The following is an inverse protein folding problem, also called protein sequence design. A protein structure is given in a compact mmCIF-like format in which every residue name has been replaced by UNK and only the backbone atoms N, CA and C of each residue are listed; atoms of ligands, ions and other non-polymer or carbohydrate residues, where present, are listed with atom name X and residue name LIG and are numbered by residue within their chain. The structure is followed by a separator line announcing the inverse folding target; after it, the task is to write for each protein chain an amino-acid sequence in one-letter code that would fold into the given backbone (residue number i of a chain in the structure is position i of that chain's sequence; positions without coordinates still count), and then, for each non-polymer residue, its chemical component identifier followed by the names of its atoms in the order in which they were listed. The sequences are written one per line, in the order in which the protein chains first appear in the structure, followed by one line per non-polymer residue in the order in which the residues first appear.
data_IF_873425701893
#
_entry.id   IF_873425701893
#
_cell.length_a   1.000
_cell.length_b   1.000
_cell.length_c   1.000
_cell.angle_alpha   90.00
_cell.angle_beta   90.00
_cell.angle_gamma   90.00
#
_symmetry.space_group_name_H-M   'P 1'
#
loop_
_entity.id
_entity.type
_entity.pdbx_description
1 polymer ?
#
# COMPACT_ATOMS: atom_id res chain seq x y z
N UNK A 1 -18.18 11.70 -13.91
CA UNK A 1 -17.77 10.53 -12.65
C UNK A 1 -17.64 9.35 -13.12
N UNK A 2 -18.06 8.30 -13.66
CA UNK A 2 -17.58 7.00 -14.03
C UNK A 2 -16.03 6.48 -14.43
N UNK A 3 -15.31 7.54 -14.93
CA UNK A 3 -13.88 8.00 -15.49
C UNK A 3 -13.15 8.00 -14.88
N UNK A 4 -13.19 9.51 -14.07
CA UNK A 4 -12.31 9.86 -12.98
C UNK A 4 -12.33 8.33 -11.97
N UNK A 5 -13.76 8.05 -11.52
CA UNK A 5 -13.72 6.93 -10.41
C UNK A 5 -12.97 5.55 -10.77
N UNK A 6 -13.00 5.19 -12.24
CA UNK A 6 -12.37 4.23 -12.73
C UNK A 6 -10.70 4.83 -12.71
N UNK A 7 -9.97 5.40 -12.87
CA UNK A 7 -8.42 5.66 -12.50
C UNK A 7 -7.89 5.25 -11.13
N UNK A 8 -9.05 5.39 -10.27
CA UNK A 8 -8.61 5.16 -8.85
C UNK A 8 -7.89 3.44 -8.95
N UNK A 9 -8.70 3.12 -9.76
CA UNK A 9 -8.22 1.17 -10.09
C UNK A 9 -6.61 1.36 -10.27
N UNK A 10 -5.38 2.46 -10.69
CA UNK A 10 -4.87 2.81 -10.67
C UNK A 10 -3.64 3.86 -10.30
N UNK A 11 -4.02 4.72 -9.60
CA UNK A 11 -3.45 5.34 -8.71
C UNK A 11 -3.29 4.95 -7.32
N UNK A 12 -4.89 4.59 -6.51
CA UNK A 12 -4.30 4.12 -5.29
C UNK A 12 -3.56 2.76 -4.83
N UNK A 13 -3.64 1.55 -6.49
CA UNK A 13 -2.03 0.77 -5.80
C UNK A 13 -1.05 1.00 -5.86
N UNK A 14 -0.68 2.17 -7.24
CA UNK A 14 0.48 2.61 -7.25
C UNK A 14 0.91 3.14 -5.97
N UNK A 15 -0.01 4.10 -4.98
CA UNK A 15 0.57 5.18 -3.74
C UNK A 15 0.89 3.86 -2.69
N UNK A 16 -0.44 3.12 -2.70
CA UNK A 16 -0.07 2.18 -1.34
C UNK A 16 1.20 1.07 -1.60
N UNK A 17 1.55 1.39 -2.89
CA UNK A 17 2.87 -0.26 -3.19
C UNK A 17 4.04 1.01 -2.93
N UNK A 18 4.06 2.35 -2.75
CA UNK A 18 5.28 3.05 -1.95
C UNK A 18 5.65 2.31 -0.68
N UNK A 19 4.79 1.97 0.09
CA UNK A 19 5.38 1.75 1.28
C UNK A 19 6.21 0.11 0.97
N UNK A 20 5.31 -0.77 0.40
CA UNK A 20 6.31 -1.98 -0.13
C UNK A 20 7.70 -1.55 -0.46
N UNK A 21 7.85 -0.86 -1.56
CA UNK A 21 8.68 0.15 -2.29
C UNK A 21 9.69 0.70 -0.88
N UNK A 22 9.70 1.12 -0.03
CA UNK A 22 10.59 1.98 1.02
C UNK A 22 10.91 1.05 1.66
N UNK A 23 10.38 -0.32 2.10
CA UNK A 23 10.97 -1.21 3.15
C UNK A 23 11.83 -2.16 2.29
N UNK A 24 11.72 -2.13 0.98
CA UNK A 24 12.16 -3.30 -0.38
C UNK A 24 13.78 -2.11 -0.59
N UNK A 25 13.47 -1.08 -0.42
CA UNK A 25 15.60 -0.29 -0.99
C UNK A 25 16.25 -0.45 0.33
N UNK A 26 15.39 -0.10 1.97
CA UNK A 26 16.08 -0.29 2.89
C UNK A 26 16.66 -1.37 3.34
N UNK A 27 16.01 -2.95 2.92
CA UNK A 27 16.46 -3.75 3.05
C UNK A 27 17.38 -4.48 2.24
N UNK A 28 17.48 -3.68 1.00
CA UNK A 28 18.15 -4.20 0.10
C UNK A 28 19.68 -3.26 -0.13
N UNK A 29 19.45 -1.93 0.73
CA UNK A 29 20.85 -1.20 0.81
C UNK A 29 21.91 -1.66 2.63
N UNK A 30 20.45 -2.08 3.62
CA UNK A 30 21.34 -2.03 4.48
C UNK A 30 21.56 -3.02 5.33
N UNK A 31 20.10 -3.93 4.94
CA UNK A 31 20.14 -5.52 5.25
C UNK A 31 21.34 -6.44 5.06
N UNK A 32 21.42 -7.35 6.17
CA UNK A 32 22.99 -8.18 6.30
C UNK A 32 23.38 -9.13 4.69
N UNK A 33 23.03 -8.77 3.56
CA UNK A 33 23.14 -9.21 2.10
C UNK A 33 21.83 -10.19 1.88
N UNK A 34 21.50 -9.93 0.77
CA UNK A 34 20.29 -10.62 0.12
C UNK A 34 20.58 -11.75 -0.91
N UNK A 35 20.27 -13.13 -0.32
CA UNK A 35 20.50 -14.48 -0.75
C UNK A 35 19.89 -14.32 -2.25
N UNK A 36 20.42 -14.71 -3.17
CA UNK A 36 19.55 -15.25 -4.56
C UNK A 36 18.12 -15.87 -4.82
N UNK A 37 17.09 -15.50 -5.25
CA UNK A 37 15.84 -15.40 -5.12
C UNK A 37 15.41 -14.98 -3.76
N UNK A 38 15.84 -14.80 -2.71
CA UNK A 38 14.91 -13.83 -1.63
C UNK A 38 14.19 -12.94 -2.54
N UNK A 39 15.09 -12.08 -2.99
CA UNK A 39 13.79 -10.62 -4.05
C UNK A 39 12.33 -11.29 -4.10
N UNK A 40 12.69 -12.31 -5.46
CA UNK A 40 11.23 -12.70 -5.75
C UNK A 40 10.39 -13.23 -5.18
N UNK A 41 10.59 -14.36 -4.10
CA UNK A 41 10.34 -14.78 -2.57
C UNK A 41 9.72 -13.99 -2.06
N UNK A 42 10.51 -12.26 -1.49
CA UNK A 42 9.54 -11.27 -0.62
C UNK A 42 8.68 -10.64 -1.52
N UNK A 43 8.84 -10.16 -2.56
CA UNK A 43 7.78 -9.91 -3.64
C UNK A 43 6.60 -10.41 -4.04
N UNK A 44 6.60 -11.65 -3.87
CA UNK A 44 5.74 -12.72 -4.09
C UNK A 44 4.48 -12.93 -2.42
N UNK A 45 4.95 -12.84 -1.73
CA UNK A 45 4.66 -13.10 -0.18
C UNK A 45 3.99 -11.74 -0.08
N UNK A 46 4.84 -10.30 0.13
CA UNK A 46 4.08 -9.06 -0.08
C UNK A 46 3.00 -8.98 -0.69
N UNK A 47 2.83 -9.21 -2.14
CA UNK A 47 1.80 -9.46 -3.22
C UNK A 47 0.90 -9.72 -2.59
N UNK A 48 1.16 -11.20 -1.84
CA UNK A 48 -0.30 -12.11 -1.76
C UNK A 48 -0.98 -12.07 -0.74
N UNK A 49 -0.11 -11.31 0.03
CA UNK A 49 -0.14 -10.79 1.57
C UNK A 49 -1.14 -9.68 1.07
N UNK A 50 -0.74 -8.80 0.90
CA UNK A 50 -1.41 -7.45 0.64
C UNK A 50 -2.68 -7.48 -0.16
N UNK A 51 -2.68 -8.39 -1.14
CA UNK A 51 -4.39 -9.02 -1.54
C UNK A 51 -5.10 -9.72 -0.97
N UNK A 52 -4.60 -10.53 0.10
CA UNK A 52 -5.52 -11.36 0.60
C UNK A 52 -6.30 -10.27 1.59
N UNK A 53 -5.22 -9.39 2.23
CA UNK A 53 -5.61 -8.46 3.29
C UNK A 53 -6.84 -7.15 2.79
N UNK A 54 -6.31 -6.77 1.64
CA UNK A 54 -6.93 -6.11 0.80
C UNK A 54 -8.87 -6.81 0.66
N UNK A 55 -8.66 -8.00 -0.18
CA UNK A 55 -10.41 -8.28 -0.02
C UNK A 55 -10.57 -9.07 1.14
N UNK A 56 -9.92 -8.73 2.38
CA UNK A 56 -10.08 -9.36 3.58
C UNK A 56 -10.97 -7.62 4.15
N UNK A 57 -10.70 -6.30 4.07
CA UNK A 57 -11.19 -5.26 4.00
C UNK A 57 -12.15 -5.08 3.51
N UNK A 58 -12.28 -5.42 2.07
CA UNK A 58 -12.99 -5.03 1.32
C UNK A 58 -14.66 -5.68 1.52
N UNK A 59 -14.72 -7.48 2.01
CA UNK A 59 -15.38 -8.14 2.35
C UNK A 59 -16.11 -7.37 3.67
N UNK A 60 -15.14 -6.71 4.74
CA UNK A 60 -15.85 -6.71 6.17
C UNK A 60 -16.43 -5.39 5.74
N UNK A 61 -16.29 -4.38 4.83
CA UNK A 61 -16.94 -3.25 5.18
C UNK A 61 -18.65 -3.70 4.20
N UNK A 62 -18.65 -4.65 3.85
CA UNK A 62 -19.78 -5.26 2.62
C UNK A 62 -20.76 -5.37 3.59
N UNK A 63 -20.66 -5.71 4.93
CA UNK A 63 -21.52 -5.96 5.66
C UNK A 63 -22.47 -4.75 6.19
N UNK A 64 -21.75 -4.06 6.33
CA UNK A 64 -21.78 -2.12 6.86
C UNK A 64 -21.91 -1.44 5.43
N UNK A 65 -21.99 -1.61 4.33
CA UNK A 65 -22.44 -0.66 2.98
C UNK A 65 -23.87 -1.39 2.74
N UNK A 66 -23.96 -2.81 3.10
CA UNK A 66 -25.67 -2.78 2.86
C UNK A 66 -26.69 -2.05 3.50
N UNK A 67 -26.47 -1.41 5.00
CA UNK A 67 -26.87 -1.17 5.51
C UNK A 67 -27.20 0.97 5.57
N UNK A 68 -26.24 1.25 4.85
CA UNK A 68 -25.79 2.69 5.16
C UNK A 68 -26.50 3.61 4.00
N UNK A 69 -27.65 4.06 4.52
CA UNK A 69 -28.63 4.77 3.84
C UNK A 69 -27.56 6.58 3.47
N UNK A 70 -26.07 5.88 2.87
CA UNK A 70 -25.98 8.31 3.08
C UNK A 70 -24.71 7.81 4.01
N UNK A 71 -23.44 8.41 3.68
CA UNK A 71 -22.32 8.91 4.51
C UNK A 71 -21.12 7.83 4.09
N UNK A 72 -21.03 7.07 2.79
CA UNK A 72 -20.24 6.73 1.90
C UNK A 72 -18.80 7.03 2.00
N UNK A 73 -19.03 8.01 1.51
CA UNK A 73 -17.88 9.45 0.89
C UNK A 73 -16.95 9.49 2.46
N UNK A 74 -17.44 9.54 3.18
CA UNK A 74 -16.83 9.88 4.33
C UNK A 74 -15.69 8.83 4.92
N UNK A 75 -16.48 7.43 4.86
CA UNK A 75 -15.69 6.33 5.16
C UNK A 75 -14.14 6.48 4.29
N UNK A 76 -14.83 6.73 2.64
CA UNK A 76 -13.43 6.72 2.07
C UNK A 76 -12.74 7.69 2.41
N UNK A 77 -12.91 8.96 2.54
CA UNK A 77 -11.84 10.16 2.99
C UNK A 77 -10.95 9.99 4.57
N UNK A 78 -11.97 9.08 5.35
CA UNK A 78 -11.37 8.74 6.48
C UNK A 78 -10.45 7.53 6.58
N UNK A 79 -10.69 6.51 5.69
CA UNK A 79 -10.02 5.28 5.67
C UNK A 79 -8.82 5.62 5.07
N UNK A 80 -8.74 6.48 3.40
CA UNK A 80 -7.10 7.43 3.19
C UNK A 80 -6.71 8.30 3.37
N UNK A 81 -7.05 8.82 4.55
CA UNK A 81 -6.69 9.70 5.28
C UNK A 81 -5.92 8.81 6.47
N UNK A 82 -6.15 8.04 7.14
CA UNK A 82 -5.64 6.93 8.11
C UNK A 82 -3.96 6.51 7.35
N UNK A 83 -4.94 6.11 6.19
CA UNK A 83 -3.63 5.34 5.67
C UNK A 83 -2.82 6.10 5.24
N UNK A 84 -2.77 7.32 4.53
CA UNK A 84 -1.89 8.36 4.16
C UNK A 84 -0.99 9.15 5.48
N UNK A 85 -1.66 9.10 6.91
CA UNK A 85 -1.05 10.03 7.66
C UNK A 85 -0.13 8.49 7.95
N UNK A 86 -0.25 7.58 8.13
CA UNK A 86 0.47 6.56 8.81
C UNK A 86 1.64 6.33 7.56
N UNK A 87 1.66 6.56 6.84
CA UNK A 87 2.58 5.95 5.85
C UNK A 87 3.74 7.77 5.71
N UNK A 88 3.29 8.73 6.35
CA UNK A 88 3.85 9.60 6.12
C UNK A 88 4.23 9.85 7.57
N UNK A 89 4.00 9.32 8.84
CA UNK A 89 4.65 9.40 10.50
C UNK A 89 5.48 8.15 9.76
N UNK A 90 5.54 7.18 9.12
CA UNK A 90 6.27 6.06 9.30
C UNK A 90 7.73 6.96 8.38
N UNK A 91 7.50 7.35 7.19
CA UNK A 91 8.38 8.28 6.83
C UNK A 91 9.24 8.80 7.47
N UNK A 92 8.97 9.88 8.19
CA UNK A 92 9.22 10.46 9.00
C UNK A 92 10.00 10.22 10.31
N UNK A 93 9.36 9.05 10.91
CA UNK A 93 10.01 8.18 12.24
C UNK A 93 11.16 7.42 11.40
N UNK A 94 11.76 7.01 10.32
CA UNK A 94 12.31 6.16 9.87
C UNK A 94 13.55 7.00 9.57
N UNK A 95 14.23 6.51 10.66
CA UNK A 95 15.85 6.60 10.56
C UNK A 95 16.10 5.54 9.46
N UNK A 96 17.78 6.11 8.74
CA UNK A 96 18.21 5.48 7.91
C UNK A 96 18.49 3.76 8.08
N UNK A 97 18.99 3.48 9.24
CA UNK A 97 19.34 1.89 9.91
C UNK A 97 17.97 1.10 10.64
N UNK A 98 17.25 2.13 10.90
CA UNK A 98 16.83 2.01 12.17
C UNK A 98 15.13 1.00 11.85
N UNK A 99 15.37 0.31 10.86
CA UNK A 99 13.87 -0.10 9.68
C UNK A 99 15.47 -1.39 8.44
N UNK A 100 15.57 -1.86 9.16
CA UNK A 100 16.19 -2.66 8.40
C UNK A 100 16.17 -4.34 9.12
N UNK A 101 16.03 -5.41 8.34
CA UNK A 101 15.45 -6.54 8.99
C UNK A 101 16.27 -7.60 8.16
N UNK A 102 16.59 -8.85 8.40
CA UNK A 102 16.85 -9.79 7.72
C UNK A 102 15.74 -10.50 6.95
N UNK A 103 15.68 -10.59 5.48
CA UNK A 103 14.90 -10.86 4.95
C UNK A 103 14.56 -12.43 4.38
N UNK A 104 15.71 -12.41 4.72
CA UNK A 104 16.58 -14.19 4.64
C UNK A 104 15.54 -15.39 5.32
N UNK A 105 15.21 -14.62 6.63
CA UNK A 105 14.14 -15.52 7.31
C UNK A 105 12.91 -15.26 6.83
N UNK A 106 11.97 -16.20 6.70
CA UNK A 106 10.85 -16.53 6.24
C UNK A 106 10.11 -15.79 7.37
N UNK A 107 9.95 -15.87 8.71
CA UNK A 107 9.60 -15.50 9.64
C UNK A 107 8.87 -13.74 9.32
N UNK A 108 10.57 -13.08 9.57
CA UNK A 108 10.41 -11.55 9.18
C UNK A 108 9.90 -11.16 7.73
N UNK A 109 9.91 -11.96 6.42
CA UNK A 109 9.36 -11.15 5.35
C UNK A 109 7.94 -11.41 5.92
N UNK A 110 7.00 -12.42 6.50
CA UNK A 110 5.58 -12.53 6.96
C UNK A 110 5.22 -11.38 7.89
N UNK A 111 6.07 -10.83 8.92
CA UNK A 111 5.44 -9.86 9.92
C UNK A 111 5.62 -8.65 9.44
N UNK A 112 6.85 -7.88 8.38
CA UNK A 112 7.04 -7.09 7.17
C UNK A 112 5.71 -6.82 7.02
N UNK A 113 5.16 -7.89 6.07
CA UNK A 113 4.31 -8.40 5.12
C UNK A 113 2.96 -7.51 5.79
N UNK A 114 2.59 -8.24 6.86
CA UNK A 114 1.30 -8.05 7.56
C UNK A 114 1.55 -6.74 8.57
N UNK A 115 2.52 -6.49 8.75
CA UNK A 115 2.76 -4.77 9.20
C UNK A 115 2.45 -3.61 8.53
N UNK A 116 2.61 -4.04 7.23
CA UNK A 116 2.83 -3.07 5.75
C UNK A 116 1.47 -3.34 5.51
N UNK A 117 0.50 -4.71 5.60
CA UNK A 117 -0.69 -4.44 4.77
C UNK A 117 -1.76 -4.25 5.60
N UNK A 118 -1.58 -3.81 7.10
CA UNK A 118 -2.29 -3.00 7.77
C UNK A 118 -3.15 -1.57 6.83
N UNK A 119 -2.36 -0.81 5.88
CA UNK A 119 -2.82 -0.04 4.70
C UNK A 119 -3.76 -0.84 3.91
N UNK A 120 -3.42 -1.66 3.15
CA UNK A 120 -4.15 -2.57 2.37
C UNK A 120 -5.68 -2.89 3.23
N UNK A 121 -6.15 -3.45 4.12
CA UNK A 121 -7.22 -3.70 4.94
C UNK A 121 -7.94 -2.41 4.92
N UNK A 122 -7.30 -1.09 5.27
CA UNK A 122 -7.88 0.45 5.05
C UNK A 122 -8.41 0.68 3.21
N UNK A 123 -7.44 0.49 2.90
CA UNK A 123 -7.75 0.44 1.35
C UNK A 123 -8.77 -0.46 0.59
N UNK A 124 -8.77 -1.44 1.20
CA UNK A 124 -10.20 -2.56 0.63
C UNK A 124 -11.20 -2.10 1.13
N UNK A 125 -11.61 -1.84 2.63
CA UNK A 125 -12.60 -0.59 3.28
C UNK A 125 -12.96 0.28 2.03
N UNK A 126 -11.92 1.70 1.87
CA UNK A 126 -12.62 2.28 0.90
C UNK A 126 -13.26 2.46 -0.43
N UNK A 127 -11.96 1.40 -1.16
CA UNK A 127 -12.88 0.61 -2.70
C UNK A 127 -13.92 -0.16 -2.66
N UNK A 128 -14.56 -0.52 -1.54
CA UNK A 128 -15.81 -1.26 -1.40
C UNK A 128 -16.67 0.01 -1.58
N UNK A 129 -16.38 0.97 -0.75
CA UNK A 129 -17.57 2.21 -0.87
C UNK A 129 -17.60 2.77 -1.96
N UNK A 130 -16.14 2.89 -2.67
CA UNK A 130 -15.91 3.88 -3.78
C UNK A 130 -16.60 2.91 -5.20
N UNK A 131 -17.52 1.81 -5.15
CA UNK A 131 -18.10 1.09 -5.89
C UNK A 131 -17.54 0.10 -6.75
N UNK A 132 -15.92 0.56 -6.85
CA UNK A 132 -15.17 -0.30 -7.35
C UNK A 132 -14.73 -1.84 -7.95
N UNK A 133 -14.63 -2.24 -8.79
CA UNK A 133 -14.21 -3.57 -8.92
C UNK A 133 -13.51 -4.33 -8.10
N UNK A 134 -13.33 -4.94 -7.61
CA UNK A 134 -12.89 -5.96 -6.66
C UNK A 134 -11.62 -6.76 -7.49
N UNK A 135 -11.92 -7.23 -8.37
CA UNK A 135 -11.42 -8.10 -9.34
C UNK A 135 -10.26 -7.33 -9.99
N UNK A 136 -10.70 -6.08 -10.27
CA UNK A 136 -9.48 -5.16 -11.15
C UNK A 136 -8.50 -4.27 -10.12
N UNK A 137 -9.16 -4.06 -9.29
CA UNK A 137 -8.11 -3.74 -8.16
C UNK A 137 -7.14 -4.20 -7.58
N UNK A 138 -7.96 -5.61 -6.87
CA UNK A 138 -6.97 -6.74 -6.38
C UNK A 138 -6.03 -6.73 -6.76
N UNK A 139 -6.38 -6.98 -8.59
CA UNK A 139 -5.09 -7.87 -9.63
C UNK A 139 -3.96 -6.34 -10.24
N UNK A 140 -4.89 -5.49 -10.01
CA UNK A 140 -3.68 -4.39 -10.15
C UNK A 140 -3.02 -4.13 -8.96
N UNK A 141 -3.49 -4.24 -7.60
CA UNK A 141 -2.62 -4.03 -6.68
C UNK A 141 -1.55 -5.10 -6.41
N UNK A 142 -1.97 -6.18 -6.82
CA UNK A 142 -1.07 -7.52 -6.52
C UNK A 142 -0.01 -6.95 -7.43
N UNK A 143 -0.32 -6.68 -8.77
CA UNK A 143 0.92 -6.73 -9.72
C UNK A 143 1.89 -5.76 -9.39
N UNK A 144 1.12 -4.37 -9.06
CA UNK A 144 1.91 -3.00 -8.41
C UNK A 144 2.85 -3.36 -7.05
N UNK A 145 2.46 -4.28 -6.38
CA UNK A 145 3.40 -4.35 -4.99
C UNK A 145 4.19 -5.18 -5.29
N UNK A 146 3.61 -6.54 -6.26
CA UNK A 146 4.90 -7.25 -6.65
C UNK A 146 6.14 -6.76 -7.48
N UNK A 147 6.03 -5.84 -8.37
CA UNK A 147 6.57 -5.73 -9.45
C UNK A 147 7.46 -4.48 -8.89
N UNK A 148 7.17 -3.57 -8.16
CA UNK A 148 7.40 -2.21 -6.91
C UNK A 148 8.05 -2.59 -6.19
N UNK A 149 7.90 -3.56 -5.49
CA UNK A 149 8.80 -4.11 -4.06
C UNK A 149 10.21 -5.30 -4.51
N UNK A 150 9.88 -5.67 -5.70
CA UNK A 150 10.57 -6.63 -6.65
C UNK A 150 11.83 -5.47 -7.15
N UNK A 151 11.46 -4.62 -7.66
CA UNK A 151 12.33 -3.81 -8.52
C UNK A 151 13.25 -3.14 -7.24
N UNK A 152 12.78 -2.81 -5.95
CA UNK A 152 13.15 -1.76 -4.71
C UNK A 152 14.13 -2.89 -4.22
N UNK A 153 13.74 -3.97 -4.41
CA UNK A 153 15.20 -5.38 -3.73
C UNK A 153 16.11 -5.77 -4.63
N UNK A 154 16.08 -5.53 -6.03
CA UNK A 154 16.98 -5.28 -7.07
C UNK A 154 17.94 -4.81 -6.92
N UNK A 155 17.38 -3.11 -7.59
CA UNK A 155 18.13 -2.09 -7.88
C UNK A 155 18.13 -1.21 -6.51
N UNK A 156 18.03 -1.86 -5.40
CA UNK A 156 18.12 -0.89 -3.64
C UNK A 156 19.23 -0.05 -3.53
N UNK A 157 20.40 -0.56 -4.01
CA UNK A 157 21.55 -0.02 -3.67
C UNK A 157 22.13 0.82 -4.79
N UNK A 158 21.31 1.36 -6.24
CA UNK A 158 21.74 2.10 -7.04
C UNK A 158 21.02 3.53 -6.69
N UNK A 159 19.77 3.21 -5.48
CA UNK A 159 19.09 4.71 -5.41
C UNK A 159 19.59 4.88 -3.97
N UNK A 160 19.64 6.19 -4.01
CA UNK A 160 19.63 7.11 -2.28
C UNK A 160 19.08 6.58 -1.54
N UNK A 161 19.90 6.88 -0.16
CA UNK A 161 18.78 6.09 1.14
C UNK A 161 17.78 7.06 1.42
N UNK A 162 17.60 8.07 1.17
CA UNK A 162 16.36 8.53 1.37
C UNK A 162 15.32 8.57 0.82
N UNK A 163 15.33 7.73 -0.55
CA UNK A 163 14.49 7.61 -1.52
C UNK A 163 13.59 6.84 -1.01
N UNK A 164 13.49 5.73 -0.67
CA UNK A 164 12.86 5.07 -0.13
C UNK A 164 11.58 5.74 1.00
N UNK A 165 12.21 6.84 1.78
CA UNK A 165 11.15 7.56 2.91
C UNK A 165 10.54 8.59 1.96
N UNK A 166 10.96 8.75 0.95
CA UNK A 166 10.85 9.90 -0.28
C UNK A 166 9.62 9.24 -0.44
N UNK A 167 9.55 8.16 -1.03
CA UNK A 167 8.50 7.69 -1.91
C UNK A 167 7.36 6.96 -0.70
N UNK A 168 7.38 6.36 0.39
CA UNK A 168 6.64 6.58 1.47
C UNK A 168 5.79 7.49 1.56
N UNK A 169 6.87 8.67 2.44
CA UNK A 169 6.08 10.19 1.85
C UNK A 169 5.30 10.94 1.04
N UNK A 170 6.04 10.52 -0.16
CA UNK A 170 4.52 11.07 -1.27
C UNK A 170 3.69 10.15 -1.61
N UNK A 171 3.72 8.64 -1.57
CA UNK A 171 2.40 8.24 -1.71
C UNK A 171 1.54 8.70 -0.46
N UNK A 172 1.91 8.62 0.59
CA UNK A 172 0.85 9.09 1.94
C UNK A 172 0.09 10.63 1.10
N UNK A 173 1.05 11.42 1.01
CA UNK A 173 0.35 12.79 0.47
C UNK A 173 -0.53 12.36 -0.72
N UNK A 174 -0.10 11.59 -1.29
CA UNK A 174 -1.09 11.22 -2.68
C UNK A 174 -2.34 10.85 -2.05
N UNK A 175 -2.12 9.38 -1.31
CA UNK A 175 -3.61 9.02 -0.42
C UNK A 175 -4.27 10.22 -0.21
N UNK A 176 -3.90 11.00 0.81
CA UNK A 176 -4.55 12.39 1.62
C UNK A 176 -5.06 13.24 0.37
N UNK A 177 -4.24 13.41 -1.05
CA UNK A 177 -5.10 13.98 -1.74
C UNK A 177 -6.07 12.94 -2.64
N UNK A 178 -5.94 12.26 -2.91
CA UNK A 178 -6.75 11.09 -3.70
C UNK A 178 -8.31 10.89 -2.56
N UNK A 179 -8.13 11.20 -1.44
CA UNK A 179 -9.28 11.20 -0.82
C UNK A 179 -10.04 12.31 -0.63
N UNK A 180 -9.83 13.68 -0.18
CA UNK A 180 -10.23 14.57 -0.56
C UNK A 180 -10.61 15.29 -2.02
N UNK A 181 -10.07 14.85 -2.87
CA UNK A 181 -10.57 15.01 -4.10
C UNK A 181 -11.66 13.66 -4.47
N UNK A 182 -11.16 12.29 -3.98
CA UNK A 182 -12.73 11.82 -4.15
C UNK A 182 -14.46 12.39 -3.63
N UNK A 183 -14.05 12.84 -1.97
CA UNK A 183 -15.02 12.93 -0.94
C UNK A 183 -15.58 15.00 -2.19
N UNK A 184 -14.48 15.68 -2.60
CA UNK A 184 -15.39 16.76 -3.22
C UNK A 184 -15.71 16.47 -4.86
N UNK A 185 -15.56 15.07 -5.40
CA UNK A 185 -16.17 15.30 -6.37
C UNK A 185 -17.28 14.51 -6.16
N UNK A 186 -17.80 13.53 -5.28
CA UNK A 186 -19.03 12.91 -4.95
C UNK A 186 -20.28 14.37 -4.44
N UNK A 187 -19.75 15.36 -3.83
CA UNK A 187 -20.32 16.18 -3.01
C UNK A 187 -21.52 16.57 -4.60
N UNK A 188 -22.53 17.33 -3.76
CA UNK A 188 -23.26 18.16 -4.98
C UNK A 188 -23.06 19.23 -5.18
#
# INVERSE_FOLDING_TARGET
MSAIVNMYVFILPLLLAMSYFSISLSNARFGPGIKPGTPLKTAVIFSLLAAVLFVGGYYSAGVLARRSEGGGEWVVLIMLMITGLRMIIHAWKKKADEKVYDINLLPVIFAMAFALGMNMLFAGVAVRFMELSLARFAWTLALMVLFISFSGLLYGLQFRESFGRTMEFVGGIGLLMAGGLYYYSVLP
#
